data_IF_694031824410
#
_entry.id   IF_694031824410
#
_cell.length_a   1.000
_cell.length_b   1.000
_cell.length_c   1.000
_cell.angle_alpha   90.00
_cell.angle_beta   90.00
_cell.angle_gamma   90.00
#
_symmetry.space_group_name_H-M   'P 1'
#
loop_
_entity.id
_entity.type
_entity.pdbx_description
1 polymer ?
#
# COMPACT_ATOMS: atom_id res chain seq x y z
N UNK A 1 9.23 6.33 12.94
CA UNK A 1 10.48 7.37 12.91
C UNK A 1 10.44 8.26 12.11
N UNK A 2 10.57 9.67 12.38
CA UNK A 2 10.60 10.74 11.92
C UNK A 2 10.94 11.09 10.24
N UNK A 3 10.97 11.09 9.66
CA UNK A 3 11.94 11.95 8.30
C UNK A 3 12.29 13.62 8.46
N UNK A 4 13.50 13.76 8.50
CA UNK A 4 14.10 14.53 8.28
C UNK A 4 13.15 15.70 7.37
N UNK A 5 13.03 17.32 7.49
CA UNK A 5 12.26 17.92 6.53
C UNK A 5 13.82 18.27 5.47
N UNK A 6 14.95 18.00 5.61
CA UNK A 6 16.04 18.27 4.73
C UNK A 6 16.07 17.47 3.89
N UNK A 7 16.05 15.92 4.68
CA UNK A 7 16.16 14.66 3.41
C UNK A 7 14.51 14.69 2.54
N UNK A 8 13.29 14.97 3.51
CA UNK A 8 12.26 15.54 2.45
C UNK A 8 12.45 16.74 1.11
N UNK A 9 13.34 17.22 1.47
CA UNK A 9 13.34 18.53 0.57
C UNK A 9 14.37 18.23 -0.34
N UNK A 10 15.53 17.33 0.08
CA UNK A 10 15.99 17.29 -1.06
C UNK A 10 15.75 16.00 -1.78
N UNK A 11 14.91 14.91 -1.53
CA UNK A 11 14.15 14.16 -2.57
C UNK A 11 13.08 14.98 -3.14
N UNK A 12 12.65 15.85 -2.84
CA UNK A 12 11.43 16.62 -3.61
C UNK A 12 12.53 17.58 -4.53
N UNK A 13 13.55 18.00 -4.46
CA UNK A 13 14.40 18.20 -5.66
C UNK A 13 14.75 17.71 -6.40
N UNK A 14 15.32 16.62 -6.28
CA UNK A 14 15.88 15.52 -7.18
C UNK A 14 14.97 14.76 -7.87
N UNK A 15 13.43 14.63 -7.83
CA UNK A 15 12.38 14.16 -8.06
C UNK A 15 11.92 15.27 -9.21
N UNK A 16 11.72 16.35 -9.14
CA UNK A 16 11.73 17.47 -9.90
C UNK A 16 12.65 17.79 -11.02
N UNK A 17 14.06 17.30 -10.20
CA UNK A 17 14.74 17.23 -11.75
C UNK A 17 14.61 16.12 -13.15
N UNK A 18 14.41 15.10 -12.71
CA UNK A 18 13.84 13.68 -13.05
C UNK A 18 12.51 14.07 -13.43
N UNK A 19 11.96 14.52 -13.66
CA UNK A 19 10.09 14.63 -13.85
C UNK A 19 9.75 15.40 -15.06
N UNK A 20 9.85 14.61 -15.90
CA UNK A 20 9.45 15.68 -17.40
C UNK A 20 8.20 16.71 -17.13
N UNK A 21 8.22 18.32 -17.61
CA UNK A 21 6.79 19.21 -16.72
C UNK A 21 5.85 18.92 -16.58
N UNK A 22 5.14 17.54 -17.09
CA UNK A 22 3.49 17.71 -16.35
C UNK A 22 3.42 16.21 -15.74
N UNK A 23 3.65 14.84 -17.00
CA UNK A 23 3.06 13.68 -16.54
C UNK A 23 3.78 13.37 -15.45
N UNK A 24 5.08 13.70 -15.37
CA UNK A 24 6.21 13.20 -14.39
C UNK A 24 5.80 14.07 -12.88
N UNK A 25 4.79 15.07 -13.11
CA UNK A 25 4.43 15.57 -11.44
C UNK A 25 3.44 15.11 -10.55
N UNK A 26 2.62 14.50 -11.41
CA UNK A 26 1.12 14.07 -10.78
C UNK A 26 1.77 12.61 -10.68
N UNK A 27 2.50 11.69 -11.63
CA UNK A 27 2.74 10.33 -11.14
C UNK A 27 3.88 10.56 -10.20
N UNK A 28 4.78 11.39 -9.79
CA UNK A 28 5.63 11.55 -9.10
C UNK A 28 4.57 11.66 -7.14
N UNK A 29 3.23 12.62 -7.49
CA UNK A 29 3.10 12.91 -6.62
C UNK A 29 2.33 11.69 -6.04
N UNK A 30 1.68 10.60 -7.15
CA UNK A 30 0.91 9.66 -6.43
C UNK A 30 2.08 8.24 -6.39
N UNK A 31 3.84 8.40 -6.55
CA UNK A 31 4.56 7.50 -6.15
C UNK A 31 5.16 7.97 -4.95
N UNK A 32 4.97 9.60 -4.19
CA UNK A 32 5.13 9.58 -3.08
C UNK A 32 4.42 8.95 -1.80
N UNK A 33 2.72 9.77 -2.60
CA UNK A 33 2.04 8.98 -1.63
C UNK A 33 1.51 7.29 -1.28
N UNK A 34 2.70 7.24 -2.52
CA UNK A 34 2.36 5.26 -2.50
C UNK A 34 3.11 4.70 -1.48
N UNK A 35 4.53 5.54 -1.36
CA UNK A 35 5.75 5.75 -0.59
C UNK A 35 5.22 5.74 1.13
N UNK A 36 4.49 7.02 0.72
CA UNK A 36 3.75 7.00 2.84
C UNK A 36 3.07 5.91 3.14
N UNK A 37 1.91 5.78 2.48
CA UNK A 37 1.49 4.73 2.57
C UNK A 37 1.93 3.28 3.30
N UNK A 38 2.61 3.27 2.24
CA UNK A 38 3.40 1.50 2.70
C UNK A 38 4.29 1.91 4.03
N UNK A 39 4.78 3.00 4.17
CA UNK A 39 5.71 2.85 5.60
C UNK A 39 4.94 3.33 6.62
N UNK A 40 3.53 3.84 6.27
CA UNK A 40 2.85 3.98 7.42
C UNK A 40 2.55 2.59 7.99
N UNK A 41 2.14 1.31 6.87
CA UNK A 41 1.57 0.50 7.25
C UNK A 41 2.61 -0.78 7.49
N UNK A 42 4.03 -0.42 7.16
CA UNK A 42 5.24 -1.31 7.12
C UNK A 42 5.68 -1.66 8.78
N UNK A 43 4.48 -1.13 9.66
CA UNK A 43 4.85 -1.31 11.30
C UNK A 43 4.60 -1.29 12.50
N UNK A 44 3.08 -2.44 12.53
CA UNK A 44 2.20 -2.49 13.58
C UNK A 44 2.89 -3.57 13.73
N UNK A 45 3.71 -4.32 14.29
CA UNK A 45 4.13 -6.01 14.96
C UNK A 45 3.17 -6.25 15.90
N UNK A 46 2.08 -5.23 16.51
CA UNK A 46 1.28 -5.79 17.40
C UNK A 46 -0.01 -6.53 16.46
N UNK A 47 -0.29 -7.11 17.37
CA UNK A 47 -1.68 -7.83 16.95
C UNK A 47 -2.53 -7.02 16.95
N UNK A 48 -3.69 -7.07 15.79
CA UNK A 48 -4.75 -6.57 15.91
C UNK A 48 -6.08 -7.36 16.92
N UNK A 49 -6.73 -6.19 17.34
CA UNK A 49 -7.99 -6.96 18.10
C UNK A 49 -9.12 -6.92 17.06
N UNK A 50 -10.10 -8.13 17.45
CA UNK A 50 -11.01 -8.24 16.42
C UNK A 50 -11.78 -6.73 15.30
N UNK A 51 -12.23 -6.03 16.41
CA UNK A 51 -12.45 -4.14 16.10
C UNK A 51 -11.45 -3.96 14.66
N UNK A 52 -10.59 -4.13 15.33
CA UNK A 52 -9.20 -3.36 13.99
C UNK A 52 -9.26 -3.91 12.58
N UNK A 53 -8.95 -5.21 12.86
CA UNK A 53 -9.23 -6.07 11.89
C UNK A 53 -10.38 -6.29 10.92
N UNK A 54 -11.69 -6.74 11.66
CA UNK A 54 -12.77 -5.73 10.59
C UNK A 54 -13.10 -4.50 10.38
N UNK A 55 -12.43 -3.85 10.73
CA UNK A 55 -12.43 -1.98 10.43
C UNK A 55 -11.44 -2.29 9.17
N UNK A 56 -10.47 -3.11 9.28
CA UNK A 56 -9.73 -2.89 8.08
C UNK A 56 -9.71 -3.80 7.00
N UNK A 57 -10.75 -4.70 7.17
CA UNK A 57 -11.14 -5.33 5.68
C UNK A 57 -12.32 -4.45 5.38
N UNK A 58 -13.34 -3.98 5.76
CA UNK A 58 -13.87 -3.06 5.53
C UNK A 58 -13.38 -1.48 4.91
N UNK A 59 -12.08 -0.90 5.15
CA UNK A 59 -11.84 -0.12 4.55
C UNK A 59 -11.41 -0.64 3.07
N UNK A 60 -10.39 -1.70 3.65
CA UNK A 60 -10.20 -2.10 2.12
C UNK A 60 -10.97 -2.47 1.14
N UNK A 61 -11.58 -3.17 1.39
CA UNK A 61 -12.95 -3.18 0.71
C UNK A 61 -13.62 -1.79 -0.28
N UNK A 62 -13.20 -0.74 0.56
CA UNK A 62 -14.18 0.30 -0.03
C UNK A 62 -12.77 1.07 -0.69
N UNK A 63 -11.71 0.78 -1.14
CA UNK A 63 -10.83 1.07 -1.96
C UNK A 63 -11.06 1.15 -3.50
N UNK A 64 -10.75 2.28 -4.16
CA UNK A 64 -11.06 1.82 -5.48
C UNK A 64 -10.40 0.67 -6.26
N UNK A 65 -9.21 -0.07 -5.78
CA UNK A 65 -8.32 -1.27 -5.98
C UNK A 65 -7.89 -1.84 -5.20
N UNK A 66 -9.21 -2.74 -4.19
CA UNK A 66 -8.93 -3.30 -3.26
C UNK A 66 -8.05 -4.96 -3.15
N UNK A 67 -7.42 -4.91 -4.39
CA UNK A 67 -6.76 -6.75 -4.72
C UNK A 67 -5.41 -6.34 -4.72
N UNK A 68 -4.80 -4.64 -5.13
CA UNK A 68 -3.62 -4.83 -5.09
C UNK A 68 -2.86 -3.52 -4.51
N UNK A 69 -2.06 -3.78 -3.97
CA UNK A 69 -1.61 -2.46 -3.10
C UNK A 69 -0.98 -1.06 -4.10
N UNK A 70 -0.44 0.12 -3.75
CA UNK A 70 0.00 0.93 -4.98
C UNK A 70 0.86 0.74 -5.26
N UNK A 71 1.99 -0.45 -5.02
CA UNK A 71 3.10 -0.87 -6.00
C UNK A 71 2.92 -2.01 -6.44
N UNK A 72 1.79 -2.61 -6.54
CA UNK A 72 1.38 -3.87 -7.16
C UNK A 72 1.78 -5.16 -6.97
N UNK A 73 1.44 -5.09 -4.63
CA UNK A 73 1.70 -6.27 -4.57
C UNK A 73 0.15 -6.83 -4.16
N UNK A 74 0.08 -7.68 -4.45
CA UNK A 74 -1.75 -8.48 -3.76
C UNK A 74 -1.69 -8.39 -2.34
N UNK A 75 -2.69 -7.72 -1.85
CA UNK A 75 -3.74 -7.56 -0.78
C UNK A 75 -4.59 -8.89 -0.10
N UNK A 76 -5.06 -9.72 -1.02
CA UNK A 76 -5.70 -10.71 -0.67
C UNK A 76 -5.31 -11.91 -1.34
N UNK A 77 -5.62 -13.01 -0.95
CA UNK A 77 -5.15 -14.75 -1.47
C UNK A 77 -7.09 -15.32 -1.77
N UNK A 78 -7.48 -15.86 -2.69
CA UNK A 78 -8.82 -15.97 -2.69
C UNK A 78 -8.59 -17.59 -2.56
N UNK A 79 -8.80 -18.25 -2.01
CA UNK A 79 -8.59 -19.75 -1.92
C UNK A 79 -10.27 -20.14 -1.43
N UNK A 80 -10.70 -20.56 -3.27
CA UNK A 80 -12.10 -21.37 -2.89
C UNK A 80 -12.02 -22.64 -2.40
N UNK A 81 -13.71 -23.50 -1.88
CA UNK A 81 -13.92 -24.07 -1.10
C UNK A 81 -13.71 -25.26 -2.38
N UNK A 82 -13.56 -25.24 -3.76
CA UNK A 82 -13.40 -26.53 -4.23
C UNK A 82 -11.97 -26.67 -4.22
N UNK A 83 -11.21 -25.54 -3.98
CA UNK A 83 -9.70 -25.54 -4.15
C UNK A 83 -9.10 -26.39 -2.60
N UNK A 84 -10.04 -26.12 -1.77
CA UNK A 84 -9.74 -26.70 -0.46
C UNK A 84 -9.88 -28.04 -0.12
N UNK A 85 -10.91 -27.99 -0.70
CA UNK A 85 -11.21 -29.98 -1.00
C UNK A 85 -10.09 -31.00 -1.56
N UNK A 86 -9.83 -30.19 -2.79
CA UNK A 86 -8.75 -30.42 -3.17
C UNK A 86 -7.72 -30.86 -2.43
N UNK A 87 -6.85 -29.53 -1.79
CA UNK A 87 -6.37 -29.67 -1.27
C UNK A 87 -6.35 -30.95 -0.45
N UNK A 88 -7.16 -30.94 0.35
CA UNK A 88 -7.49 -31.66 1.80
C UNK A 88 -8.04 -33.00 1.53
N UNK A 89 -8.18 -33.79 0.02
CA UNK A 89 -8.67 -34.70 -0.50
C UNK A 89 -10.26 -34.97 -0.27
N UNK A 90 -10.43 -34.26 -0.56
CA UNK A 90 -11.90 -34.71 -0.95
C UNK A 90 -12.61 -33.49 -2.31
#
# INVERSE_FOLDING_TARGET
>A
AAVSCRELLGNIAHDLENAGTRRGVEKWREELVAKAACRAAAGSGEPLTEDAAEKLVRDLAATRMPYTCPRGRPTMIFTSYRELERKFGR
#
